data_IF_925458929595
#
_entry.id   IF_925458929595
#
_cell.length_a   1.000
_cell.length_b   1.000
_cell.length_c   1.000
_cell.angle_alpha   90.00
_cell.angle_beta   90.00
_cell.angle_gamma   90.00
#
_symmetry.space_group_name_H-M   'P 1'
#
loop_
_entity.id
_entity.type
_entity.pdbx_description
1 polymer ?
#
# COMPACT_ATOMS: atom_id res chain seq x y z
N UNK A 1 -5.36 -15.37 -0.52
CA UNK A 1 -6.14 -13.85 -1.47
C UNK A 1 -6.49 -13.41 -0.60
N UNK A 2 -6.28 -13.43 1.48
CA UNK A 2 -7.10 -12.77 2.49
C UNK A 2 -6.03 -11.90 3.57
N UNK A 3 -4.82 -12.25 3.48
CA UNK A 3 -3.74 -11.65 4.55
C UNK A 3 -3.17 -10.93 4.83
N UNK A 4 -2.88 -10.46 3.47
CA UNK A 4 -2.09 -9.06 3.20
C UNK A 4 -1.74 -8.06 3.19
N UNK A 5 -3.60 -7.41 3.15
CA UNK A 5 -3.64 -6.41 3.81
C UNK A 5 -3.82 -6.37 4.95
N UNK A 6 -2.93 -5.55 5.85
CA UNK A 6 -2.15 -5.61 6.87
C UNK A 6 -3.39 -4.48 7.93
N UNK A 7 -4.09 -5.77 8.59
CA UNK A 7 -5.32 -5.24 9.74
C UNK A 7 -5.02 -3.61 10.03
N UNK A 8 -3.81 -3.34 10.13
CA UNK A 8 -3.24 -1.79 10.62
C UNK A 8 -3.25 -0.73 9.35
N UNK A 9 -2.93 -1.28 8.14
CA UNK A 9 -3.15 -0.77 6.76
C UNK A 9 -4.88 -0.31 6.96
N UNK A 10 -5.41 -1.39 6.56
CA UNK A 10 -6.76 -1.40 6.66
C UNK A 10 -7.36 -0.56 7.85
N UNK A 11 -7.17 -0.51 8.92
CA UNK A 11 -7.70 0.59 9.82
C UNK A 11 -7.34 1.67 9.91
N UNK A 12 -5.94 2.20 9.38
CA UNK A 12 -5.36 3.55 9.08
C UNK A 12 -6.43 4.22 7.83
N UNK A 13 -6.67 3.34 6.89
CA UNK A 13 -7.45 3.83 5.67
C UNK A 13 -8.70 4.22 5.96
N UNK A 14 -9.70 3.05 6.84
CA UNK A 14 -10.79 4.01 7.45
C UNK A 14 -10.92 5.03 8.02
N UNK A 15 -9.91 5.32 8.79
CA UNK A 15 -9.72 6.11 10.20
C UNK A 15 -10.41 7.79 9.08
N UNK A 16 -8.61 7.52 8.03
CA UNK A 16 -8.27 8.17 7.10
C UNK A 16 -9.61 9.04 6.26
N UNK A 17 -9.90 7.87 5.68
CA UNK A 17 -11.83 7.75 5.11
C UNK A 17 -12.33 8.69 5.97
N UNK A 18 -13.01 8.18 7.31
CA UNK A 18 -13.89 8.86 7.95
C UNK A 18 -13.46 10.49 8.62
N UNK A 19 -12.16 10.46 8.90
CA UNK A 19 -11.86 11.88 8.93
C UNK A 19 -11.80 12.89 7.62
N UNK A 20 -11.72 12.47 6.83
CA UNK A 20 -11.78 13.05 5.54
C UNK A 20 -13.11 13.50 4.82
N UNK A 21 -13.93 12.38 4.99
CA UNK A 21 -15.35 12.52 5.34
C UNK A 21 -16.33 13.81 5.97
N UNK A 22 -15.71 13.31 7.65
CA UNK A 22 -16.05 14.64 8.72
C UNK A 22 -15.36 16.32 7.82
N UNK A 23 -14.17 15.96 7.16
CA UNK A 23 -13.54 17.24 6.75
C UNK A 23 -14.64 17.89 5.62
N UNK A 24 -14.89 17.18 5.02
CA UNK A 24 -16.09 18.01 3.90
C UNK A 24 -16.91 18.08 4.18
N UNK A 25 -17.64 17.63 5.44
CA UNK A 25 -19.31 18.33 5.95
C UNK A 25 -18.50 19.53 6.73
N UNK A 26 -17.69 19.76 7.52
CA UNK A 26 -17.86 20.74 8.42
C UNK A 26 -16.70 21.84 7.64
N UNK A 27 -16.07 21.58 6.94
CA UNK A 27 -15.03 22.84 5.62
C UNK A 27 -15.86 23.48 4.14
N UNK A 28 -17.16 22.43 3.94
CA UNK A 28 -18.01 22.56 2.76
C UNK A 28 -17.35 21.45 1.62
N UNK A 29 -18.22 21.43 0.97
CA UNK A 29 -17.85 20.43 -0.07
C UNK A 29 -17.27 21.40 -0.98
N UNK A 30 -17.24 22.63 -1.54
CA UNK A 30 -16.84 23.83 -2.23
C UNK A 30 -15.37 24.22 -1.80
N UNK A 31 -15.35 23.99 -0.35
CA UNK A 31 -13.87 24.40 0.07
C UNK A 31 -12.64 23.47 -0.55
N UNK A 32 -11.84 23.76 -1.38
CA UNK A 32 -10.53 23.01 -1.70
C UNK A 32 -10.89 21.49 -2.09
N UNK A 33 -11.93 21.10 -2.64
CA UNK A 33 -12.43 19.30 -2.40
C UNK A 33 -11.64 18.80 -3.52
N UNK A 34 -10.76 19.38 -4.29
CA UNK A 34 -9.99 18.58 -5.08
C UNK A 34 -8.71 18.43 -4.38
N UNK A 35 -8.42 19.39 -3.64
CA UNK A 35 -6.86 19.37 -3.24
C UNK A 35 -6.88 18.41 -1.61
N UNK A 36 -8.14 18.08 -1.27
CA UNK A 36 -8.32 17.44 0.21
C UNK A 36 -8.31 15.41 -0.67
N UNK A 37 -9.15 15.70 -1.73
CA UNK A 37 -9.30 14.30 -2.40
C UNK A 37 -7.99 14.21 -3.02
N UNK A 38 -7.13 14.93 -3.25
CA UNK A 38 -6.10 14.43 -4.10
C UNK A 38 -4.81 14.28 -3.11
N UNK A 39 -5.17 14.59 -1.82
CA UNK A 39 -4.27 14.10 -0.94
C UNK A 39 -4.75 12.79 -0.24
N UNK A 40 -5.83 12.94 0.03
CA UNK A 40 -6.26 11.27 0.36
C UNK A 40 -6.53 9.99 -0.61
N UNK A 41 -6.45 10.88 -2.00
CA UNK A 41 -5.91 9.65 -3.18
C UNK A 41 -4.22 9.28 -2.99
N UNK A 42 -3.56 10.36 -2.66
CA UNK A 42 -2.07 9.94 -2.63
C UNK A 42 -2.13 8.87 -1.40
N UNK A 43 -2.35 9.46 -0.20
CA UNK A 43 -2.08 8.25 1.00
C UNK A 43 -3.00 6.76 0.11
N UNK A 44 -3.80 6.68 -0.09
CA UNK A 44 -3.99 5.65 -0.21
C UNK A 44 -3.45 4.70 -1.85
N UNK A 45 -2.58 5.51 -2.53
CA UNK A 45 -2.32 5.55 -3.93
C UNK A 45 -0.42 4.53 -3.12
N UNK A 46 -0.17 5.56 -1.91
CA UNK A 46 1.35 5.03 -1.06
C UNK A 46 1.21 4.12 -0.88
N UNK A 47 -0.30 3.65 -0.08
CA UNK A 47 -0.36 2.77 0.82
C UNK A 47 -0.57 1.22 0.16
N UNK A 48 -1.14 0.89 -1.01
CA UNK A 48 -1.19 0.27 -2.12
C UNK A 48 0.08 -0.04 -2.80
N UNK A 49 1.00 0.74 -3.11
CA UNK A 49 2.32 0.96 -3.69
C UNK A 49 3.02 0.35 -2.74
N UNK A 50 3.16 0.62 -1.59
CA UNK A 50 3.83 -0.43 -0.03
C UNK A 50 3.49 -1.98 0.23
N UNK A 51 2.33 -2.23 -0.44
CA UNK A 51 1.86 -3.62 -0.14
C UNK A 51 2.18 -4.40 -1.71
N UNK A 52 2.04 -3.69 -3.11
CA UNK A 52 2.03 -4.40 -4.06
C UNK A 52 3.79 -4.45 -4.20
N UNK A 53 4.71 -3.56 -3.52
CA UNK A 53 6.06 -3.58 -3.66
C UNK A 53 6.33 -4.89 -2.74
N UNK A 54 5.92 -4.71 -1.11
CA UNK A 54 5.99 -6.32 -0.70
C UNK A 54 5.65 -7.46 -1.25
N UNK A 55 4.69 -7.65 -2.03
CA UNK A 55 4.27 -9.02 -2.93
C UNK A 55 5.06 -9.35 -3.70
N UNK A 56 5.58 -7.98 -4.20
CA UNK A 56 6.91 -8.47 -5.61
C UNK A 56 8.65 -8.82 -4.69
N UNK A 57 8.52 -7.78 -3.95
CA UNK A 57 9.61 -8.28 -2.88
C UNK A 57 9.64 -9.90 -2.68
N UNK A 58 8.70 -10.79 -2.47
CA UNK A 58 8.75 -12.05 -2.17
C UNK A 58 8.91 -12.92 -3.08
N UNK A 59 8.34 -12.26 -4.81
CA UNK A 59 8.80 -13.05 -5.71
C UNK A 59 10.55 -13.37 -5.66
N UNK A 60 10.84 -11.76 -5.96
CA UNK A 60 11.93 -11.97 -6.35
C UNK A 60 13.22 -12.31 -5.41
N UNK A 61 12.85 -12.09 -3.82
CA UNK A 61 13.08 -12.71 -3.41
C UNK A 61 13.48 -14.46 -3.01
N UNK A 62 12.31 -15.18 -3.27
CA UNK A 62 12.62 -16.75 -4.01
C UNK A 62 13.35 -16.87 -4.99
N UNK A 63 13.39 -15.84 -6.36
CA UNK A 63 14.09 -16.71 -7.30
C UNK A 63 15.34 -16.21 -7.17
N UNK A 64 15.80 -15.23 -6.38
CA UNK A 64 17.32 -14.70 -5.67
C UNK A 64 17.88 -15.93 -5.23
N UNK A 65 16.85 -17.07 -4.28
CA UNK A 65 17.01 -18.21 -3.48
C UNK A 65 17.92 -19.00 -4.52
N UNK A 66 16.54 -19.31 -5.55
CA UNK A 66 16.83 -20.60 -6.93
C UNK A 66 18.21 -20.51 -7.70
N UNK A 67 18.49 -18.66 -8.12
CA UNK A 67 19.53 -18.71 -8.59
C UNK A 67 20.84 -19.24 -7.57
N UNK A 68 20.69 -18.79 -6.43
CA UNK A 68 22.31 -19.04 -5.24
C UNK A 68 22.62 -20.56 -5.13
N UNK A 69 21.23 -21.28 -5.31
CA UNK A 69 21.25 -22.62 -4.95
C UNK A 69 21.44 -23.65 -6.73
N UNK A 70 21.37 -22.67 -7.64
CA UNK A 70 21.98 -23.54 -9.14
C UNK A 70 23.09 -23.38 -9.04
N UNK A 71 23.77 -22.01 -8.40
CA UNK A 71 25.18 -21.64 -9.01
C UNK A 71 25.94 -22.72 -7.98
N UNK A 72 25.33 -22.48 -6.31
CA UNK A 72 26.25 -23.44 -5.55
C UNK A 72 26.71 -25.23 -6.28
N UNK A 73 25.19 -25.73 -7.24
CA UNK A 73 25.13 -27.21 -7.56
C UNK A 73 26.15 -26.98 -8.75
N UNK A 74 26.40 -25.59 -9.22
CA UNK A 74 27.58 -25.82 -10.44
C UNK A 74 28.69 -25.74 -10.12
N UNK A 75 29.04 -25.22 -8.74
CA UNK A 75 30.59 -24.50 -8.25
C UNK A 75 31.04 -26.18 -7.64
N UNK A 76 30.00 -27.04 -7.72
CA UNK A 76 30.57 -28.44 -6.66
C UNK A 76 30.66 -29.23 -8.19
#
# INVERSE_FOLDING_TARGET
>A
MTDYIDKWSLIILLITGVLFITALFFQGLTHDILLETGVFLVSVKIIMMAYRNNLNYHDVKKDIAEIKEILRKKNQ
#
